data_IF_121705110117
#
_entry.id   IF_121705110117
#
_cell.length_a   1.000
_cell.length_b   1.000
_cell.length_c   1.000
_cell.angle_alpha   90.00
_cell.angle_beta   90.00
_cell.angle_gamma   90.00
#
_symmetry.space_group_name_H-M   'P 1'
#
loop_
_entity.id
_entity.type
_entity.pdbx_description
1 polymer ?
#
# COMPACT_ATOMS: atom_id res chain seq x y z
N UNK A 1 14.89 -7.21 15.73
CA UNK A 1 13.25 -7.37 16.53
C UNK A 1 13.23 -8.61 17.39
N UNK A 2 14.75 -9.38 17.24
CA UNK A 2 14.37 -10.65 17.81
C UNK A 2 14.82 -10.60 19.36
N UNK A 3 14.95 -9.33 19.94
CA UNK A 3 15.17 -9.41 21.41
C UNK A 3 14.36 -8.12 21.90
N UNK A 4 14.10 -8.04 23.20
CA UNK A 4 13.32 -7.05 24.23
C UNK A 4 11.74 -7.15 24.15
N UNK A 5 10.70 -6.20 24.76
CA UNK A 5 9.23 -6.68 24.09
C UNK A 5 9.15 -6.33 22.87
N UNK A 6 8.69 -7.66 22.51
CA UNK A 6 7.56 -7.20 21.07
C UNK A 6 7.02 -6.48 21.02
N UNK A 7 6.10 -5.78 21.94
CA UNK A 7 5.33 -4.77 21.94
C UNK A 7 5.68 -3.00 21.51
N UNK A 8 6.78 -2.71 22.14
CA UNK A 8 7.36 -1.78 22.21
C UNK A 8 8.20 -1.91 20.81
N UNK A 9 9.13 -3.08 20.49
CA UNK A 9 9.16 -2.90 19.16
C UNK A 9 8.51 -2.97 18.17
N UNK A 10 7.52 -3.23 17.88
CA UNK A 10 6.25 -2.87 17.06
C UNK A 10 6.50 -1.67 17.11
N UNK A 11 5.79 -0.94 18.12
CA UNK A 11 5.40 0.37 18.20
C UNK A 11 6.76 1.26 17.48
N UNK A 12 7.67 1.05 18.45
CA UNK A 12 8.83 2.02 17.81
C UNK A 12 8.95 1.59 16.36
N UNK A 13 8.69 0.87 15.59
CA UNK A 13 8.87 0.34 14.30
C UNK A 13 7.70 1.14 13.03
N UNK A 14 6.67 0.89 14.39
CA UNK A 14 5.28 0.84 13.00
C UNK A 14 5.57 2.71 13.60
N UNK A 15 5.73 3.77 13.88
CA UNK A 15 5.73 5.13 14.67
C UNK A 15 5.92 5.47 13.49
N UNK A 16 7.44 5.45 12.99
CA UNK A 16 8.06 6.28 11.68
C UNK A 16 7.00 5.84 10.43
N UNK A 17 6.35 4.38 10.25
CA UNK A 17 5.89 3.91 8.80
C UNK A 17 4.12 4.79 9.05
N UNK A 18 3.85 4.91 9.99
CA UNK A 18 2.99 5.77 10.41
C UNK A 18 2.74 7.21 10.09
N UNK A 19 3.56 7.96 10.38
CA UNK A 19 4.18 9.33 10.06
C UNK A 19 4.28 9.12 8.25
N UNK A 20 5.48 8.45 7.81
CA UNK A 20 5.26 8.47 6.57
C UNK A 20 3.81 8.85 5.35
N UNK A 21 2.96 7.26 6.29
CA UNK A 21 2.07 6.91 5.79
C UNK A 21 0.89 8.38 5.65
N UNK A 22 0.92 8.90 6.39
CA UNK A 22 0.01 10.70 6.92
C UNK A 22 0.74 11.67 6.29
N UNK A 23 2.16 11.25 5.94
CA UNK A 23 2.46 12.42 4.98
C UNK A 23 2.62 12.64 3.37
N UNK A 24 2.49 11.17 3.07
CA UNK A 24 2.59 10.15 1.72
C UNK A 24 0.87 10.83 1.23
N UNK A 25 0.07 10.83 2.23
CA UNK A 25 -1.54 10.94 2.08
C UNK A 25 -1.78 12.56 2.54
N UNK A 26 -1.08 13.48 3.01
CA UNK A 26 -1.01 14.92 2.79
C UNK A 26 -0.35 15.12 1.55
N UNK A 27 0.43 15.14 1.27
CA UNK A 27 1.15 15.67 -0.08
C UNK A 27 0.13 15.18 -1.39
N UNK A 28 -0.53 14.20 -0.72
CA UNK A 28 -1.25 13.56 -2.59
C UNK A 28 -2.39 14.83 -2.25
N UNK A 29 -3.11 15.00 -1.18
CA UNK A 29 -3.99 16.07 -1.73
C UNK A 29 -3.31 17.62 -1.83
N UNK A 30 -2.59 17.92 -1.15
CA UNK A 30 -1.46 19.30 -1.27
C UNK A 30 -1.41 19.27 -3.34
N UNK A 31 -1.22 18.36 -3.99
CA UNK A 31 -0.69 17.85 -5.25
C UNK A 31 -1.87 18.36 -6.10
N UNK A 32 -2.93 17.27 -5.67
CA UNK A 32 -3.98 18.08 -6.33
C UNK A 32 -4.56 19.09 -6.28
N UNK A 33 -4.13 20.03 -4.90
CA UNK A 33 -4.95 20.89 -4.92
C UNK A 33 -4.10 21.86 -5.85
N UNK A 34 -2.65 21.86 -5.89
CA UNK A 34 -2.16 22.58 -6.99
C UNK A 34 -2.53 22.41 -8.39
N UNK A 35 -2.46 21.41 -8.72
CA UNK A 35 -3.25 20.69 -10.24
C UNK A 35 -4.24 21.39 -10.50
N UNK A 36 -5.27 21.59 -9.56
CA UNK A 36 -6.76 21.56 -9.47
C UNK A 36 -7.10 23.51 -9.58
N UNK A 37 -6.06 24.43 -9.04
CA UNK A 37 -6.06 25.47 -8.62
C UNK A 37 -5.47 26.09 -9.95
N UNK A 38 -4.29 25.55 -10.06
CA UNK A 38 -3.51 26.17 -10.92
C UNK A 38 -3.35 26.21 -12.47
N UNK A 39 -3.75 24.52 -12.61
CA UNK A 39 -3.82 24.23 -14.40
C UNK A 39 -5.72 23.84 -14.55
N UNK A 40 -6.81 24.09 -13.35
CA UNK A 40 -7.99 24.53 -13.54
C UNK A 40 -8.12 22.67 -13.29
N UNK A 41 -9.88 22.62 -13.71
CA UNK A 41 -10.78 21.83 -13.75
C UNK A 41 -10.59 20.49 -14.39
N UNK A 42 -9.52 20.63 -15.72
CA UNK A 42 -9.30 19.53 -16.94
C UNK A 42 -8.10 18.79 -16.21
N UNK A 43 -7.18 19.47 -15.93
CA UNK A 43 -5.93 18.46 -15.58
C UNK A 43 -6.48 18.12 -14.68
N UNK A 44 -6.97 18.41 -13.59
CA UNK A 44 -7.41 18.05 -12.10
C UNK A 44 -8.20 16.43 -12.49
N UNK A 45 -8.84 16.90 -13.55
CA UNK A 45 -9.95 15.35 -13.81
C UNK A 45 -9.42 14.31 -14.64
N UNK A 46 -8.27 14.79 -15.37
CA UNK A 46 -7.30 13.59 -16.48
C UNK A 46 -6.24 13.38 -14.96
N UNK A 47 -6.00 13.79 -13.84
CA UNK A 47 -5.25 13.11 -12.91
C UNK A 47 -6.08 12.42 -12.36
N UNK A 48 -7.40 12.39 -12.08
CA UNK A 48 -8.72 11.92 -11.11
C UNK A 48 -8.96 10.54 -11.98
N UNK A 49 -8.97 10.86 -13.68
CA UNK A 49 -9.05 9.63 -14.05
C UNK A 49 -7.96 8.19 -14.28
N UNK A 50 -6.56 8.96 -14.38
CA UNK A 50 -5.46 8.20 -14.50
C UNK A 50 -5.46 7.54 -12.96
N UNK A 51 -5.84 8.10 -11.90
CA UNK A 51 -5.54 7.32 -10.37
C UNK A 51 -6.18 6.29 -10.16
N UNK A 52 -7.00 5.67 -10.61
CA UNK A 52 -7.30 4.33 -10.74
C UNK A 52 -6.39 3.14 -11.19
N UNK A 53 -5.92 3.26 -12.64
CA UNK A 53 -4.92 3.05 -13.18
C UNK A 53 -3.63 2.89 -12.71
N UNK A 54 -3.08 4.39 -12.10
CA UNK A 54 -2.01 4.42 -11.35
C UNK A 54 -1.99 3.81 -9.88
N UNK A 55 -3.17 3.55 -9.20
CA UNK A 55 -3.12 2.66 -7.92
C UNK A 55 -2.72 1.22 -8.33
N UNK A 56 -3.56 0.79 -9.38
CA UNK A 56 -3.54 -0.61 -9.80
C UNK A 56 -1.89 -0.89 -9.87
N UNK A 57 -1.35 -0.31 -11.08
CA UNK A 57 0.01 -0.15 -11.15
C UNK A 57 0.71 0.04 -10.70
N UNK A 58 1.19 0.65 -9.63
CA UNK A 58 2.19 0.97 -8.36
C UNK A 58 1.98 1.01 -6.82
N UNK A 59 0.23 0.01 -6.90
CA UNK A 59 0.20 -1.04 -6.23
C UNK A 59 1.06 -2.28 -6.36
N UNK A 60 1.19 -2.79 -7.56
CA UNK A 60 1.59 -3.80 -7.82
C UNK A 60 3.58 -3.93 -7.61
N UNK A 61 3.53 -2.79 -7.86
CA UNK A 61 4.74 -2.69 -7.88
C UNK A 61 5.21 -2.44 -6.79
N UNK A 62 4.96 -2.06 -5.72
CA UNK A 62 5.11 -1.74 -4.26
C UNK A 62 5.19 -3.00 -3.42
N UNK A 63 3.86 -3.75 -3.67
CA UNK A 63 3.77 -5.43 -3.42
C UNK A 63 4.91 -6.55 -3.86
N UNK A 64 5.36 -6.03 -4.85
CA UNK A 64 6.41 -6.86 -5.23
C UNK A 64 7.84 -7.06 -4.34
N UNK A 65 8.03 -5.29 -4.43
CA UNK A 65 9.15 -5.27 -3.40
C UNK A 65 8.71 -5.13 -2.10
N UNK A 66 7.32 -5.22 -1.48
CA UNK A 66 7.02 -5.29 0.13
C UNK A 66 7.70 -7.24 0.00
N UNK A 67 7.00 -8.06 -0.93
CA UNK A 67 7.30 -9.27 -0.88
C UNK A 67 8.70 -9.93 -1.47
N UNK A 68 9.50 -8.74 -1.64
CA UNK A 68 10.89 -9.74 -1.69
C UNK A 68 11.91 -9.23 0.10
N UNK A 69 11.15 -7.96 0.49
CA UNK A 69 11.52 -8.02 1.76
C UNK A 69 11.17 -8.98 2.72
N UNK A 70 10.35 -10.04 2.56
CA UNK A 70 9.92 -10.81 3.72
C UNK A 70 10.78 -12.20 3.68
N UNK A 71 12.05 -12.56 2.51
CA UNK A 71 13.23 -13.70 3.29
C UNK A 71 14.47 -12.84 3.42
N UNK A 72 14.24 -11.25 3.10
CA UNK A 72 15.38 -10.74 3.50
C UNK A 72 15.02 -10.67 4.77
N UNK A 73 14.36 -10.20 5.31
CA UNK A 73 14.00 -10.47 7.09
C UNK A 73 14.34 -11.39 7.60
N UNK A 74 13.69 -12.88 7.19
CA UNK A 74 14.61 -13.80 7.53
C UNK A 74 15.67 -13.81 7.70
N UNK A 75 16.53 -14.52 6.51
CA UNK A 75 17.54 -14.41 6.61
C UNK A 75 18.37 -13.08 7.57
N UNK A 76 17.70 -11.98 7.67
CA UNK A 76 18.64 -10.79 8.75
C UNK A 76 18.29 -11.56 10.17
N UNK A 77 17.51 -12.17 10.15
CA UNK A 77 16.87 -12.06 11.81
C UNK A 77 18.01 -13.43 11.67
N UNK A 78 18.17 -14.78 10.87
CA UNK A 78 19.08 -15.76 11.17
C UNK A 78 20.39 -15.10 11.30
N UNK A 79 20.80 -14.72 10.86
CA UNK A 79 22.57 -13.98 10.87
C UNK A 79 23.23 -14.21 9.75
N UNK A 80 22.28 -15.03 8.68
CA UNK A 80 22.81 -15.51 7.42
C UNK A 80 22.83 -14.15 6.47
N UNK A 81 24.35 -13.46 7.05
CA UNK A 81 25.02 -12.62 5.67
C UNK A 81 24.85 -13.30 4.26
N UNK A 82 24.89 -14.54 4.18
CA UNK A 82 25.35 -14.69 2.75
C UNK A 82 24.34 -14.76 1.92
N UNK A 83 23.39 -15.47 2.67
CA UNK A 83 21.65 -15.45 2.03
C UNK A 83 21.13 -14.29 2.10
N UNK A 84 21.17 -13.48 2.32
CA UNK A 84 20.88 -11.79 2.94
C UNK A 84 21.19 -11.07 1.66
N UNK A 85 22.72 -11.32 1.44
CA UNK A 85 23.36 -10.69 0.11
C UNK A 85 22.87 -11.20 -1.21
N UNK A 86 22.76 -12.37 -1.82
CA UNK A 86 22.36 -13.44 -2.08
C UNK A 86 20.91 -12.51 -2.98
N UNK A 87 20.01 -12.85 -1.76
CA UNK A 87 18.94 -12.23 -1.69
C UNK A 87 18.21 -11.36 -2.17
N UNK A 88 19.65 -9.67 -1.83
CA UNK A 88 19.54 -8.36 -2.67
C UNK A 88 19.67 -8.53 -3.54
N UNK A 89 20.79 -9.22 -3.88
CA UNK A 89 21.32 -8.93 -5.55
C UNK A 89 20.32 -9.67 -6.56
N UNK A 90 19.71 -10.90 -6.02
CA UNK A 90 18.36 -11.36 -6.99
C UNK A 90 17.31 -10.52 -6.81
N UNK A 91 17.05 -9.81 -5.82
CA UNK A 91 16.06 -8.80 -5.59
C UNK A 91 15.84 -7.53 -6.32
N UNK A 92 17.42 -7.23 -6.42
CA UNK A 92 17.18 -5.87 -7.53
C UNK A 92 17.59 -6.45 -9.07
N UNK A 93 17.84 -7.55 -9.49
CA UNK A 93 17.97 -8.24 -10.55
C UNK A 93 16.13 -8.66 -11.13
N UNK A 94 15.51 -9.22 -9.98
CA UNK A 94 14.31 -9.17 -10.59
C UNK A 94 13.10 -7.50 -10.59
N UNK A 95 13.85 -6.77 -9.57
CA UNK A 95 13.23 -5.70 -9.66
C UNK A 95 13.58 -4.82 -11.11
N UNK A 96 14.64 -4.72 -11.53
CA UNK A 96 15.33 -4.22 -12.73
C UNK A 96 14.60 -4.57 -13.68
N UNK A 97 14.25 -6.37 -13.70
CA UNK A 97 13.53 -6.77 -15.06
C UNK A 97 12.23 -6.30 -15.05
N UNK A 98 11.07 -6.40 -13.86
CA UNK A 98 9.99 -5.79 -13.46
C UNK A 98 9.66 -4.35 -14.22
N UNK A 99 10.67 -3.66 -13.81
CA UNK A 99 11.10 -2.03 -13.92
C UNK A 99 10.65 -1.99 -15.59
N UNK A 100 11.74 -2.79 -16.66
CA UNK A 100 11.38 -3.02 -17.70
C UNK A 100 10.50 -3.19 -18.47
N UNK A 101 9.99 -4.64 -17.82
CA UNK A 101 9.05 -5.19 -18.63
C UNK A 101 7.07 -4.20 -18.32
N UNK A 102 7.36 -3.81 -16.89
CA UNK A 102 5.82 -3.04 -16.64
C UNK A 102 6.09 -1.75 -17.14
N UNK A 103 7.16 -1.33 -17.19
CA UNK A 103 7.01 0.29 -17.68
C UNK A 103 7.10 0.43 -19.52
N UNK A 104 7.67 -1.15 -19.84
CA UNK A 104 7.51 -0.64 -21.27
C UNK A 104 6.14 -1.37 -21.83
N UNK A 105 5.56 -2.36 -21.32
CA UNK A 105 3.95 -2.82 -21.15
C UNK A 105 2.88 -1.38 -21.25
N UNK A 106 2.96 -0.62 -19.53
CA UNK A 106 2.51 0.45 -19.72
C UNK A 106 2.26 1.68 -20.42
N UNK A 107 3.93 1.89 -20.79
CA UNK A 107 3.77 2.84 -21.89
C UNK A 107 3.21 2.41 -23.32
N UNK A 108 3.48 1.53 -23.85
CA UNK A 108 2.99 1.31 -24.92
C UNK A 108 1.32 1.26 -24.96
N UNK A 109 0.46 0.22 -24.35
CA UNK A 109 -0.50 0.53 -24.15
C UNK A 109 -1.04 1.86 -23.00
N UNK A 110 -0.48 2.53 -23.27
CA UNK A 110 -1.33 3.71 -22.36
C UNK A 110 -2.38 4.55 -23.00
N UNK A 111 -2.59 4.23 -24.31
CA UNK A 111 -3.43 5.11 -24.81
C UNK A 111 -4.49 4.11 -25.01
N UNK A 112 -4.29 2.58 -24.98
CA UNK A 112 -5.77 1.53 -25.25
C UNK A 112 -6.16 1.31 -23.74
N UNK A 113 -5.56 1.55 -22.87
CA UNK A 113 -5.81 2.04 -21.47
C UNK A 113 -6.57 3.17 -21.19
N UNK A 114 -6.23 4.38 -21.49
CA UNK A 114 -7.10 5.50 -21.56
C UNK A 114 -8.79 5.20 -22.31
N UNK A 115 -8.54 4.72 -23.39
CA UNK A 115 -10.09 4.15 -23.78
C UNK A 115 -10.86 3.32 -23.20
N UNK A 116 -10.33 2.05 -22.68
CA UNK A 116 -11.10 1.45 -21.93
C UNK A 116 -11.84 1.61 -20.93
N UNK A 117 -10.55 3.12 -20.25
CA UNK A 117 -11.29 3.93 -18.98
C UNK A 117 -12.71 4.86 -19.77
N UNK A 118 -12.82 4.78 -21.00
CA UNK A 118 -13.33 6.07 -21.71
C UNK A 118 -13.42 7.32 -21.61
N UNK A 119 -12.53 7.23 -20.66
CA UNK A 119 -11.47 9.14 -20.99
C UNK A 119 -12.10 9.81 -21.93
N UNK A 120 -12.81 11.07 -21.65
CA UNK A 120 -13.39 12.18 -22.10
C UNK A 120 -12.24 12.59 -23.37
N UNK A 121 -12.20 13.09 -24.41
CA UNK A 121 -11.58 13.87 -25.57
C UNK A 121 -10.71 14.94 -25.18
N UNK A 122 -11.70 15.91 -24.35
CA UNK A 122 -11.46 17.06 -23.59
C UNK A 122 -10.29 16.84 -22.48
N UNK A 123 -9.80 15.87 -22.12
CA UNK A 123 -8.87 15.72 -20.92
C UNK A 123 -7.83 14.94 -21.07
N UNK A 124 -8.21 14.08 -22.52
CA UNK A 124 -7.26 13.02 -22.88
C UNK A 124 -5.64 13.42 -22.97
N UNK A 125 -5.65 14.10 -23.87
CA UNK A 125 -4.01 14.85 -23.83
C UNK A 125 -3.45 14.86 -22.45
N UNK A 126 -4.37 15.46 -21.46
CA UNK A 126 -3.11 15.37 -20.28
C UNK A 126 -3.32 14.52 -19.66
N UNK A 127 -4.52 13.76 -19.69
CA UNK A 127 -4.51 12.24 -19.33
C UNK A 127 -3.32 11.14 -19.78
N UNK A 128 -2.81 11.57 -20.90
CA UNK A 128 -2.19 10.65 -21.49
C UNK A 128 -0.34 11.30 -20.94
N UNK A 129 -0.32 12.43 -21.03
CA UNK A 129 0.85 13.24 -20.59
C UNK A 129 1.20 12.57 -19.51
N UNK A 130 0.35 13.42 -18.39
CA UNK A 130 0.31 12.37 -17.22
C UNK A 130 1.01 11.13 -17.02
N UNK A 131 0.06 10.10 -17.37
CA UNK A 131 0.25 8.81 -16.99
C UNK A 131 1.35 8.24 -18.01
N UNK A 132 1.64 8.56 -18.90
CA UNK A 132 3.06 8.66 -19.67
C UNK A 132 4.19 8.55 -18.64
N UNK A 133 3.89 9.92 -18.18
CA UNK A 133 5.56 10.26 -17.80
C UNK A 133 5.19 9.63 -15.86
N UNK A 134 4.52 8.83 -15.66
CA UNK A 134 4.25 8.50 -14.19
C UNK A 134 5.14 6.74 -14.69
N UNK A 135 4.16 5.86 -16.03
CA UNK A 135 5.04 4.73 -16.07
C UNK A 135 6.25 4.89 -16.63
N UNK A 136 6.71 6.40 -16.78
CA UNK A 136 7.95 5.86 -17.48
C UNK A 136 8.98 5.98 -16.42
N UNK A 137 8.22 6.85 -15.23
CA UNK A 137 8.94 6.89 -13.28
C UNK A 137 8.81 5.48 -13.23
N UNK A 138 8.58 4.32 -13.47
CA UNK A 138 8.01 3.42 -12.82
C UNK A 138 9.52 2.72 -12.51
N UNK A 139 10.42 2.45 -12.85
CA UNK A 139 11.95 1.87 -12.27
C UNK A 139 12.02 3.11 -11.52
N UNK A 140 11.88 4.30 -11.06
CA UNK A 140 12.56 5.22 -10.04
C UNK A 140 11.62 4.61 -8.71
N UNK A 141 10.28 4.56 -9.02
CA UNK A 141 9.79 4.23 -8.19
C UNK A 141 9.54 2.88 -7.30
N UNK A 142 9.95 2.26 -8.27
CA UNK A 142 10.04 0.11 -7.84
C UNK A 142 11.67 0.28 -7.28
N UNK A 143 13.03 1.16 -7.61
CA UNK A 143 14.15 1.66 -7.06
C UNK A 143 13.84 2.07 -5.27
N UNK A 144 13.06 3.05 -5.05
CA UNK A 144 12.42 3.41 -4.27
C UNK A 144 12.00 2.52 -2.79
N UNK A 145 11.01 1.80 -3.81
CA UNK A 145 10.35 0.78 -2.69
C UNK A 145 11.10 -0.14 -2.45
N UNK A 146 11.89 -0.76 -3.09
CA UNK A 146 12.95 -1.48 -2.87
C UNK A 146 14.20 -1.58 -1.90
N UNK A 147 14.52 -0.52 -1.97
CA UNK A 147 15.91 0.32 -1.26
C UNK A 147 15.08 0.52 0.60
N UNK A 148 13.77 0.92 0.02
CA UNK A 148 13.15 1.39 1.53
C UNK A 148 12.69 -0.14 2.35
N UNK A 149 12.34 -1.06 1.32
CA UNK A 149 12.07 -2.47 1.44
C UNK A 149 12.94 -3.48 2.06
N UNK A 150 14.62 -3.55 1.82
CA UNK A 150 15.57 -3.61 2.44
C UNK A 150 16.16 -2.99 3.78
N UNK A 151 16.00 -1.85 3.89
CA UNK A 151 16.04 -1.30 4.95
C UNK A 151 15.16 -1.47 6.39
N UNK A 152 13.91 -1.92 6.17
CA UNK A 152 12.79 -1.95 7.03
C UNK A 152 12.83 -3.77 6.77
N UNK A 153 13.19 -4.66 6.10
CA UNK A 153 13.37 -5.76 6.50
C UNK A 153 14.71 -5.71 7.33
N UNK A 154 15.63 -4.85 7.59
CA UNK A 154 16.98 -5.33 8.51
C UNK A 154 16.74 -4.54 9.80
N UNK A 155 15.21 -3.69 9.78
CA UNK A 155 14.95 -3.32 11.29
C UNK A 155 14.67 -1.73 11.32
N UNK A 156 15.15 -0.89 9.98
CA UNK A 156 14.85 0.46 10.07
C UNK A 156 14.11 1.23 9.21
N UNK A 157 12.92 1.49 10.28
CA UNK A 157 11.67 2.18 9.75
C UNK A 157 11.70 3.65 9.43
N UNK A 158 12.86 4.05 10.19
CA UNK A 158 13.12 5.67 10.12
C UNK A 158 13.92 6.46 8.43
N UNK A 159 15.07 5.47 8.26
CA UNK A 159 15.14 6.19 7.22
C UNK A 159 14.55 6.03 5.93
N UNK A 160 13.76 5.05 5.66
CA UNK A 160 12.58 5.04 4.34
C UNK A 160 12.00 6.80 4.80
N UNK A 161 11.05 7.15 5.87
CA UNK A 161 10.32 8.08 6.25
C UNK A 161 10.90 9.17 6.26
N UNK A 162 12.20 9.50 6.62
CA UNK A 162 12.82 11.16 6.34
C UNK A 162 13.05 10.96 4.99
N UNK A 163 13.75 10.23 4.19
CA UNK A 163 13.64 10.16 2.66
C UNK A 163 12.33 10.32 1.85
N UNK A 164 11.14 9.81 2.21
CA UNK A 164 10.16 9.97 2.35
C UNK A 164 9.81 11.34 2.29
N UNK A 165 9.61 12.16 3.42
CA UNK A 165 9.72 13.34 3.84
C UNK A 165 10.18 14.27 2.78
N UNK A 166 11.49 14.09 2.80
CA UNK A 166 12.62 14.97 1.88
C UNK A 166 11.45 15.08 0.52
N UNK A 167 11.77 13.72 0.11
CA UNK A 167 10.67 13.96 -1.41
C UNK A 167 9.51 14.27 -1.37
N UNK A 168 8.36 14.28 -0.60
CA UNK A 168 7.30 15.01 -0.75
C UNK A 168 7.94 16.50 -0.90
N UNK A 169 8.40 17.05 0.14
CA UNK A 169 8.82 18.35 0.32
C UNK A 169 9.49 18.91 -0.69
N UNK A 170 9.96 17.98 -1.85
CA UNK A 170 10.38 18.57 -2.82
C UNK A 170 9.46 18.22 -4.07
N UNK A 171 9.00 17.39 -4.11
CA UNK A 171 7.24 17.12 -5.11
C UNK A 171 6.85 18.46 -5.04
N UNK A 172 6.72 18.98 -3.83
CA UNK A 172 5.60 20.33 -3.86
C UNK A 172 6.50 21.63 -4.36
N UNK A 173 8.05 21.23 -4.00
CA UNK A 173 8.57 22.58 -4.68
C UNK A 173 8.57 22.30 -6.09
N UNK A 174 9.05 21.25 -7.07
CA UNK A 174 9.01 20.71 -7.97
C UNK A 174 7.42 20.77 -8.79
N UNK A 175 6.56 20.89 -8.18
CA UNK A 175 5.13 21.34 -8.68
C UNK A 175 4.89 22.53 -8.73
N UNK A 176 5.07 23.64 -7.65
CA UNK A 176 5.26 25.08 -7.51
C UNK A 176 6.30 25.32 -8.71
N UNK A 177 7.21 24.85 -8.85
CA UNK A 177 7.79 25.23 -9.72
C UNK A 177 8.13 25.20 -11.40
N UNK A 178 7.67 23.81 -11.98
CA UNK A 178 7.39 23.29 -13.17
C UNK A 178 5.77 23.67 -13.30
N UNK A 179 4.87 23.97 -12.86
CA UNK A 179 3.65 24.64 -13.22
C UNK A 179 3.48 26.31 -13.10
N UNK A 180 3.77 26.53 -11.72
CA UNK A 180 3.91 27.96 -11.65
C UNK A 180 5.07 29.07 -12.00
N UNK A 181 6.15 28.49 -12.09
CA UNK A 181 7.46 29.47 -13.33
C UNK A 181 7.68 29.40 -13.75
N UNK A 182 7.73 27.68 -14.56
CA UNK A 182 7.88 27.59 -15.97
C UNK A 182 6.86 27.89 -16.77
N UNK A 183 5.09 27.25 -16.39
CA UNK A 183 4.20 27.79 -17.02
C UNK A 183 3.90 26.09 -17.70
N UNK A 184 4.25 25.23 -17.06
CA UNK A 184 4.58 24.26 -18.09
C UNK A 184 2.87 23.66 -17.71
N UNK A 185 2.31 24.32 -18.50
CA UNK A 185 0.67 24.26 -18.54
C UNK A 185 -0.33 22.99 -19.00
N UNK A 186 0.51 21.90 -18.40
CA UNK A 186 -0.12 20.65 -18.64
C UNK A 186 0.03 19.48 -16.97
N UNK A 187 -1.00 18.74 -16.90
CA UNK A 187 -0.99 17.67 -16.39
C UNK A 187 0.11 17.04 -15.79
N UNK A 188 1.12 16.56 -17.16
CA UNK A 188 2.34 16.03 -16.89
C UNK A 188 3.25 16.80 -16.56
N UNK A 189 3.10 17.60 -16.07
CA UNK A 189 4.22 18.67 -15.17
C UNK A 189 4.09 18.22 -13.39
N UNK A 190 3.16 18.08 -13.34
CA UNK A 190 2.87 17.20 -11.77
C UNK A 190 3.57 15.92 -11.51
N UNK A 191 3.26 15.34 -12.94
CA UNK A 191 3.73 13.89 -13.34
C UNK A 191 5.12 13.80 -12.93
N UNK A 192 5.97 14.77 -13.60
CA UNK A 192 7.64 14.84 -13.88
C UNK A 192 8.05 15.53 -12.48
N UNK A 193 7.35 15.82 -11.80
CA UNK A 193 7.62 16.46 -10.11
C UNK A 193 8.02 14.98 -9.13
N UNK A 194 6.73 14.07 -9.34
CA UNK A 194 6.13 13.08 -8.80
C UNK A 194 7.83 12.56 -9.01
N UNK A 195 7.82 11.81 -9.81
CA UNK A 195 9.08 10.82 -10.57
C UNK A 195 10.27 11.42 -10.14
N UNK A 196 10.39 12.77 -10.40
CA UNK A 196 11.88 13.24 -9.62
C UNK A 196 12.03 13.70 -8.36
N UNK A 197 10.78 13.43 -7.49
CA UNK A 197 10.78 13.47 -6.36
C UNK A 197 11.34 11.75 -6.03
N UNK A 198 10.67 10.89 -6.59
CA UNK A 198 10.99 9.70 -6.29
C UNK A 198 12.07 8.78 -6.79
N UNK A 199 13.02 9.44 -7.64
CA UNK A 199 14.10 9.57 -8.22
C UNK A 199 15.20 9.97 -7.45
N UNK A 200 14.84 10.77 -6.66
CA UNK A 200 15.42 11.54 -5.57
C UNK A 200 15.82 10.44 -4.14
N UNK A 201 14.46 10.41 -3.87
CA UNK A 201 14.52 9.15 -2.66
C UNK A 201 15.32 8.07 -2.99
N UNK A 202 15.13 7.55 -4.21
CA UNK A 202 15.82 6.01 -4.30
C UNK A 202 17.47 6.67 -4.55
N UNK A 203 17.90 7.63 -5.04
CA UNK A 203 19.18 7.70 -4.80
C UNK A 203 19.63 8.09 -3.43
N UNK A 204 18.97 8.70 -2.71
CA UNK A 204 19.23 9.10 -1.27
C UNK A 204 19.31 7.95 -0.46
N UNK A 205 18.51 6.49 -0.48
CA UNK A 205 18.44 5.90 0.15
C UNK A 205 19.79 4.73 -0.46
N UNK A 206 20.12 4.42 -1.42
CA UNK A 206 21.35 3.82 -1.86
C UNK A 206 22.09 4.08 -1.84
N UNK A 207 22.70 5.71 -1.35
CA UNK A 207 23.97 5.66 -0.82
C UNK A 207 23.58 5.62 0.63
N UNK A 208 22.43 6.13 1.16
CA UNK A 208 22.83 5.95 2.94
C UNK A 208 22.90 4.38 3.12
N UNK A 209 22.52 3.55 2.32
CA UNK A 209 22.74 2.36 2.45
C UNK A 209 23.88 1.84 2.49
N UNK A 210 24.94 2.31 1.29
CA UNK A 210 26.06 2.01 0.76
C UNK A 210 26.80 2.58 2.01
N UNK A 211 26.68 3.72 2.89
CA UNK A 211 27.34 4.43 3.62
C UNK A 211 26.85 3.69 4.96
N UNK A 212 26.30 3.88 5.48
CA UNK A 212 25.85 2.86 6.60
C UNK A 212 25.67 1.61 7.25
N UNK A 213 25.30 0.88 5.83
CA UNK A 213 25.12 -0.81 5.71
C UNK A 213 26.02 -1.60 5.33
N UNK A 214 27.27 -1.14 5.53
CA UNK A 214 28.52 -2.43 5.04
C UNK A 214 27.93 -3.55 4.55
N UNK A 215 27.30 -4.26 5.81
CA UNK A 215 27.04 -5.78 6.13
C UNK A 215 25.95 -5.95 4.78
N UNK A 216 25.57 -4.89 3.91
CA UNK A 216 24.34 -4.98 2.99
C UNK A 216 24.82 -5.33 1.60
N UNK A 217 26.38 -4.38 1.78
CA UNK A 217 27.23 -4.31 0.49
C UNK A 217 27.54 -5.37 -0.41
N UNK A 218 27.06 -5.56 -1.44
CA UNK A 218 27.69 -6.58 -2.53
C UNK A 218 28.95 -6.73 -2.83
N UNK A 219 29.45 -8.18 -2.55
CA UNK A 219 30.97 -8.36 -3.08
C UNK A 219 30.49 -9.01 -4.33
N UNK A 220 31.85 -9.13 -4.99
CA UNK A 220 31.94 -10.03 -6.40
C UNK A 220 30.81 -11.13 -6.85
N UNK A 221 31.61 -11.59 -5.39
CA UNK A 221 31.28 -13.45 -5.41
C UNK A 221 29.35 -13.44 -4.85
N UNK A 222 28.60 -12.80 -4.36
CA UNK A 222 27.40 -12.45 -4.26
C UNK A 222 26.49 -11.92 -6.02
N UNK A 223 26.70 -11.40 -6.84
CA UNK A 223 26.69 -10.86 -7.65
C UNK A 223 26.21 -11.69 -8.84
N UNK A 224 25.66 -13.11 -8.21
CA UNK A 224 25.33 -14.26 -8.77
C UNK A 224 23.54 -14.30 -8.80
N UNK A 225 23.24 -14.41 -10.40
CA UNK A 225 22.04 -15.01 -10.34
C UNK A 225 21.85 -16.81 -9.53
N UNK A 226 20.97 -16.68 -8.44
CA UNK A 226 20.49 -17.86 -8.09
C UNK A 226 19.42 -17.81 -8.00
N UNK A 227 18.73 -19.41 -8.77
CA UNK A 227 17.40 -20.24 -9.59
C UNK A 227 16.73 -19.73 -8.44
N UNK A 228 17.44 -20.53 -7.17
CA UNK A 228 16.41 -20.96 -6.30
C UNK A 228 15.94 -19.91 -5.54
N UNK A 229 16.82 -18.91 -5.44
CA UNK A 229 16.35 -17.54 -4.61
C UNK A 229 15.39 -17.00 -5.38
N UNK A 230 15.43 -16.70 -6.64
CA UNK A 230 14.58 -16.08 -7.76
C UNK A 230 13.37 -17.01 -7.45
N UNK A 231 13.42 -17.72 -7.57
CA UNK A 231 12.10 -18.59 -7.73
C UNK A 231 11.65 -18.06 -6.45
N UNK A 232 11.97 -18.15 -5.09
CA UNK A 232 11.32 -18.08 -3.71
C UNK A 232 11.07 -16.46 -3.44
N UNK A 233 11.75 -15.25 -4.25
CA UNK A 233 11.09 -14.10 -4.46
C UNK A 233 10.11 -13.96 -5.14
N UNK A 234 9.71 -14.74 -6.00
CA UNK A 234 8.31 -14.49 -7.29
C UNK A 234 7.55 -15.15 -6.49
N UNK A 235 8.19 -16.14 -5.72
CA UNK A 235 6.88 -17.06 -5.07
C UNK A 235 5.92 -15.77 -3.92
N UNK A 236 6.82 -14.99 -3.07
CA UNK A 236 6.88 -14.37 -2.41
C UNK A 236 6.34 -12.50 -2.54
N UNK A 237 6.86 -12.08 -3.96
CA UNK A 237 6.67 -11.02 -4.54
C UNK A 237 5.52 -10.62 -5.05
N UNK A 238 5.15 -12.09 -6.04
CA UNK A 238 4.18 -11.67 -7.31
C UNK A 238 2.65 -11.56 -6.01
N UNK A 239 2.56 -12.83 -5.62
CA UNK A 239 0.95 -12.66 -4.66
C UNK A 239 1.22 -11.76 -3.98
N UNK A 240 1.65 -10.79 -3.30
CA UNK A 240 2.13 -9.59 -2.81
C UNK A 240 1.71 -8.55 -3.66
N UNK A 241 1.79 -8.38 -5.02
CA UNK A 241 1.96 -7.55 -5.70
C UNK A 241 0.59 -7.87 -6.68
N UNK A 242 0.20 -8.84 -7.12
CA UNK A 242 -1.37 -9.18 -7.10
C UNK A 242 -2.27 -8.92 -6.33
N UNK A 243 -2.29 -9.28 -4.86
CA UNK A 243 -3.06 -8.52 -3.54
C UNK A 243 -2.95 -7.29 -3.82
N UNK A 244 -2.55 -6.17 -3.70
CA UNK A 244 -2.52 -4.40 -4.47
C UNK A 244 -3.53 -4.59 -5.03
N UNK A 245 -3.12 -5.02 -6.52
CA UNK A 245 -4.02 -5.01 -7.39
C UNK A 245 -5.58 -5.73 -7.53
N UNK A 246 -5.43 -6.63 -6.82
CA UNK A 246 -7.11 -7.29 -7.04
C UNK A 246 -7.78 -6.17 -5.87
N UNK A 247 -7.44 -5.96 -4.75
CA UNK A 247 -8.33 -5.18 -3.68
C UNK A 247 -8.37 -3.81 -4.61
N UNK A 248 -7.47 -3.16 -5.54
CA UNK A 248 -7.88 -1.95 -5.62
C UNK A 248 -8.77 -2.25 -7.52
N UNK A 249 -9.09 -3.27 -7.82
CA UNK A 249 -9.85 -4.00 -8.89
C UNK A 249 -11.41 -3.49 -8.33
N UNK A 250 -11.35 -4.09 -6.51
CA UNK A 250 -13.01 -4.51 -5.89
C UNK A 250 -13.42 -2.92 -5.88
N UNK A 251 -12.28 -2.25 -5.13
CA UNK A 251 -12.97 -0.18 -5.01
C UNK A 251 -12.70 0.04 -6.36
N UNK A 252 -12.47 -0.40 -7.46
CA UNK A 252 -13.05 0.40 -8.50
C UNK A 252 -14.56 0.37 -9.37
N UNK A 253 -15.31 -1.43 -8.93
CA UNK A 253 -15.92 -1.48 -8.80
C UNK A 253 -17.26 -1.32 -8.03
N UNK A 254 -16.84 -1.35 -6.52
CA UNK A 254 -17.85 -0.43 -6.24
C UNK A 254 -17.93 0.63 -6.42
N UNK A 255 -17.29 1.64 -6.90
CA UNK A 255 -16.70 2.92 -7.12
C UNK A 255 -17.63 2.98 -8.17
N UNK A 256 -17.50 2.57 -9.36
CA UNK A 256 -18.27 2.35 -10.08
C UNK A 256 -20.10 2.09 -10.37
N UNK A 257 -20.27 1.18 -9.43
CA UNK A 257 -21.69 1.12 -8.69
C UNK A 257 -22.07 2.39 -7.86
N UNK A 258 -21.28 2.53 -7.10
CA UNK A 258 -21.64 4.15 -6.30
C UNK A 258 -21.82 4.83 -7.80
N UNK A 259 -21.35 5.28 -8.75
CA UNK A 259 -21.44 6.19 -9.69
C UNK A 259 -22.80 6.35 -9.95
N UNK A 260 -23.43 4.87 -10.15
CA UNK A 260 -24.73 4.93 -11.06
C UNK A 260 -26.40 5.35 -10.34
N UNK A 261 -25.60 6.04 -8.80
CA UNK A 261 -26.55 6.47 -7.45
C UNK A 261 -26.81 7.93 -7.81
N UNK A 262 -25.68 8.71 -8.34
CA UNK A 262 -25.95 10.44 -8.54
C UNK A 262 -24.77 11.04 -8.01
N UNK A 263 -24.83 11.96 -8.27
CA UNK A 263 -23.78 13.18 -7.63
C UNK A 263 -23.64 13.19 -6.95
N UNK A 264 -24.93 13.08 -5.49
CA UNK A 264 -24.92 13.27 -3.92
C UNK A 264 -24.29 12.37 -3.49
N UNK A 265 -24.33 10.90 -3.48
CA UNK A 265 -23.81 9.63 -3.71
C UNK A 265 -22.27 9.30 -3.88
N UNK A 266 -22.17 10.18 -5.17
CA UNK A 266 -20.31 9.88 -5.60
C UNK A 266 -19.72 11.04 -4.54
N UNK A 267 -20.14 11.98 -3.86
CA UNK A 267 -19.46 13.19 -3.36
C UNK A 267 -19.04 13.05 -2.05
N UNK A 268 -20.31 12.11 -1.34
CA UNK A 268 -20.53 11.99 -0.19
C UNK A 268 -19.80 11.19 0.25
N UNK A 269 -19.38 9.56 -0.62
CA UNK A 269 -18.81 8.50 -0.79
C UNK A 269 -16.94 8.84 -1.06
N UNK A 270 -16.94 9.71 -1.80
CA UNK A 270 -15.64 10.13 -2.02
C UNK A 270 -15.20 11.27 -1.11
N UNK A 271 -15.80 11.84 -0.14
CA UNK A 271 -15.23 12.58 1.02
C UNK A 271 -15.30 11.01 1.82
N UNK A 272 -16.01 10.73 2.23
CA UNK A 272 -15.44 9.65 3.44
C UNK A 272 -14.81 8.49 2.78
N UNK A 273 -14.33 7.96 1.86
CA UNK A 273 -13.22 6.91 1.32
C UNK A 273 -12.07 8.24 1.82
N UNK A 274 -11.70 9.11 1.38
CA UNK A 274 -11.04 9.90 1.90
C UNK A 274 -10.52 10.26 3.22
N UNK A 275 -11.29 10.25 4.41
CA UNK A 275 -11.60 9.62 5.89
C UNK A 275 -10.66 8.96 6.00
N UNK A 276 -11.23 7.73 5.50
CA UNK A 276 -11.04 6.42 5.78
C UNK A 276 -9.62 5.72 5.20
N UNK A 277 -9.22 6.51 4.41
CA UNK A 277 -7.73 6.53 3.74
C UNK A 277 -6.55 7.05 4.86
N UNK A 278 -6.89 8.27 5.39
CA UNK A 278 -5.97 8.57 6.88
C UNK A 278 -6.54 7.56 7.88
N UNK A 279 -7.28 7.30 8.13
CA UNK A 279 -7.88 6.52 9.42
C UNK A 279 -7.28 4.82 9.29
N UNK A 280 -6.99 4.60 8.16
CA UNK A 280 -6.25 3.28 8.21
C UNK A 280 -5.01 3.44 8.09
N UNK A 281 -4.36 4.59 7.77
CA UNK A 281 -2.78 4.56 8.05
C UNK A 281 -1.65 3.88 9.36
N UNK A 282 -2.78 3.90 10.62
CA UNK A 282 -1.80 3.24 11.66
C UNK A 282 -2.08 1.80 11.48
N UNK A 283 -3.11 1.01 11.09
CA UNK A 283 -3.57 -0.74 10.62
C UNK A 283 -2.24 -0.53 9.83
N UNK A 284 -2.21 -0.09 8.38
CA UNK A 284 -0.84 -0.38 8.03
C UNK A 284 0.56 -0.25 8.50
N UNK A 285 0.85 0.43 9.23
CA UNK A 285 1.69 0.56 9.87
C UNK A 285 2.14 -0.19 10.96
N UNK A 286 1.22 -0.97 11.48
CA UNK A 286 0.94 -1.98 12.64
C UNK A 286 0.92 -3.15 12.38
N UNK A 287 0.47 -3.41 10.85
CA UNK A 287 0.73 -4.97 9.94
C UNK A 287 1.65 -4.71 9.23
N UNK A 288 2.31 -3.82 8.86
CA UNK A 288 3.95 -3.82 8.20
C UNK A 288 5.01 -4.27 9.17
N UNK A 289 5.00 -3.25 10.74
CA UNK A 289 5.60 -3.87 11.81
C UNK A 289 5.79 -5.27 12.16
N UNK A 290 4.54 -6.06 11.98
CA UNK A 290 4.19 -7.37 12.64
C UNK A 290 4.70 -8.15 11.15
N UNK A 291 4.59 -8.15 10.24
CA UNK A 291 5.20 -8.66 9.48
C UNK A 291 6.69 -8.75 9.45
N UNK A 292 7.46 -7.74 9.49
CA UNK A 292 8.85 -7.60 9.47
C UNK A 292 9.36 -7.98 11.00
N UNK A 293 8.65 -8.37 11.93
CA UNK A 293 9.06 -8.78 13.36
C UNK A 293 8.72 -10.16 13.14
N UNK A 294 7.56 -10.72 12.58
CA UNK A 294 6.91 -12.39 12.52
C UNK A 294 8.82 -12.79 11.14
N UNK A 295 8.81 -12.35 10.44
CA UNK A 295 10.11 -12.27 9.21
C UNK A 295 11.19 -12.77 9.99
N UNK A 296 12.07 -11.73 10.70
CA UNK A 296 13.46 -11.83 11.64
C UNK A 296 12.93 -12.77 12.59
N UNK A 297 11.68 -12.82 13.41
CA UNK A 297 11.90 -14.10 14.52
C UNK A 297 11.77 -15.57 14.04
N UNK A 298 10.88 -15.40 12.72
CA UNK A 298 10.89 -16.98 11.89
C UNK A 298 12.45 -17.16 11.56
N UNK A 299 13.19 -16.36 11.10
CA UNK A 299 14.77 -16.51 11.11
C UNK A 299 15.31 -16.64 12.20
N UNK A 300 15.52 -16.36 13.17
CA UNK A 300 16.01 -16.29 14.59
C UNK A 300 15.26 -17.55 15.48
N UNK A 301 14.26 -18.44 14.64
CA UNK A 301 14.14 -19.50 15.41
C UNK A 301 13.63 -19.49 16.73
N UNK A 302 12.16 -18.49 16.71
CA UNK A 302 11.74 -17.87 18.20
C UNK A 302 10.38 -18.41 17.93
N UNK A 303 9.22 -19.62 17.79
CA UNK A 303 8.32 -19.10 17.45
C UNK A 303 7.35 -18.60 18.33
N UNK A 304 7.77 -19.18 19.68
CA UNK A 304 6.96 -17.87 20.57
C UNK A 304 6.82 -16.88 20.90
N UNK A 305 7.57 -15.82 20.12
CA UNK A 305 8.03 -14.30 20.13
C UNK A 305 7.22 -14.15 18.95
N UNK A 306 7.00 -14.74 17.79
CA UNK A 306 5.81 -14.64 16.24
C UNK A 306 4.48 -14.73 17.37
N UNK A 307 4.59 -15.67 18.01
CA UNK A 307 2.94 -16.19 18.52
C UNK A 307 2.78 -14.60 19.30
N UNK A 308 3.23 -14.37 20.20
CA UNK A 308 3.13 -13.16 21.48
C UNK A 308 3.09 -11.68 20.08
N UNK A 309 4.09 -11.88 19.59
CA UNK A 309 3.98 -10.48 18.30
C UNK A 309 2.92 -10.05 17.56
N UNK A 310 2.05 -11.53 17.53
CA UNK A 310 1.21 -11.30 16.46
C UNK A 310 -0.22 -10.99 17.26
N UNK A 311 -0.85 -11.56 18.71
CA UNK A 311 -1.59 -11.43 19.55
C UNK A 311 -1.47 -9.62 19.86
N UNK A 312 -0.24 -9.19 20.08
CA UNK A 312 -0.36 -7.76 20.36
C UNK A 312 -0.24 -7.10 19.63
N UNK A 313 -0.27 -7.40 18.17
CA UNK A 313 -0.41 -6.56 16.92
C UNK A 313 -1.75 -6.60 16.51
N UNK A 314 -2.43 -7.88 16.65
CA UNK A 314 -3.88 -7.61 16.44
C UNK A 314 -4.77 -7.14 17.85
N UNK A 315 -4.17 -7.21 19.33
CA UNK A 315 -4.76 -6.66 20.08
C UNK A 315 -4.75 -4.82 19.80
N UNK A 316 -3.57 -4.28 19.56
CA UNK A 316 -3.30 -3.00 19.24
C UNK A 316 -4.45 -2.43 18.17
N UNK A 317 -4.33 -3.40 17.20
CA UNK A 317 -5.14 -3.06 16.10
C UNK A 317 -6.65 -2.68 16.56
N UNK A 318 -7.09 -4.08 17.29
CA UNK A 318 -7.98 -4.19 17.46
C UNK A 318 -8.98 -2.93 18.44
N UNK A 319 -8.08 -2.10 19.42
CA UNK A 319 -8.15 -1.06 20.81
C UNK A 319 -8.22 0.02 19.68
N UNK A 320 -6.99 0.13 18.67
CA UNK A 320 -7.06 1.15 17.77
C UNK A 320 -8.47 1.53 16.75
N UNK A 321 -8.74 0.16 16.61
CA UNK A 321 -10.17 0.38 15.41
C UNK A 321 -11.53 0.49 16.28
N UNK A 322 -11.06 -0.14 17.55
CA UNK A 322 -12.82 0.85 18.55
C UNK A 322 -12.49 1.81 18.40
N UNK A 323 -11.40 2.70 18.85
CA UNK A 323 -11.71 4.11 19.12
C UNK A 323 -11.83 5.18 18.08
N UNK A 324 -11.10 4.18 16.45
CA UNK A 324 -11.08 5.15 15.64
C UNK A 324 -12.67 4.88 14.94
N UNK A 325 -13.20 3.70 15.33
CA UNK A 325 -14.68 3.44 14.94
C UNK A 325 -15.93 4.08 15.20
N UNK A 326 -15.71 4.24 16.83
CA UNK A 326 -16.24 4.96 17.74
C UNK A 326 -16.04 6.81 17.35
N UNK A 327 -15.07 7.33 17.00
CA UNK A 327 -14.67 8.57 16.15
C UNK A 327 -15.54 8.42 14.45
N UNK A 328 -15.51 7.52 13.97
CA UNK A 328 -16.20 7.45 12.58
C UNK A 328 -17.79 7.53 12.76
N UNK A 329 -18.43 7.04 13.99
CA UNK A 329 -19.86 6.38 14.30
C UNK A 329 -20.21 8.22 14.80
N UNK A 330 -19.91 8.54 15.77
CA UNK A 330 -20.48 9.92 16.01
C UNK A 330 -19.54 11.36 15.72
N UNK A 331 -18.62 11.64 15.22
CA UNK A 331 -17.56 12.76 14.47
C UNK A 331 -17.80 12.49 12.74
N UNK A 332 -17.82 11.36 12.45
CA UNK A 332 -17.88 11.70 10.73
C UNK A 332 -18.57 12.63 9.95
N UNK A 333 -20.09 13.30 10.50
CA UNK A 333 -20.37 14.20 9.83
C UNK A 333 -19.26 15.51 10.01
N UNK A 334 -18.98 15.56 11.27
CA UNK A 334 -18.15 16.95 11.39
C UNK A 334 -16.73 16.57 10.51
N UNK A 335 -16.40 15.59 10.62
CA UNK A 335 -15.06 15.02 9.72
C UNK A 335 -15.40 15.64 8.19
N UNK A 336 -16.63 14.87 7.54
CA UNK A 336 -16.88 15.36 6.27
C UNK A 336 -16.36 16.96 5.62
N UNK A 337 -17.11 17.85 7.12
CA UNK A 337 -17.07 19.42 6.72
C UNK A 337 -15.28 19.48 6.34
N UNK A 338 -14.25 18.55 6.58
CA UNK A 338 -13.34 19.34 6.03
C UNK A 338 -13.33 19.07 4.34
N UNK A 339 -13.84 18.67 3.42
CA UNK A 339 -14.07 18.31 2.41
C UNK A 339 -15.38 18.68 1.87
N UNK A 340 -16.67 19.13 2.38
CA UNK A 340 -17.76 19.30 2.15
C UNK A 340 -18.28 20.34 2.56
N UNK A 341 -18.86 21.72 1.78
CA UNK A 341 -19.32 23.13 2.22
C UNK A 341 -20.88 22.33 3.48
N UNK A 342 -20.61 22.97 4.83
CA UNK A 342 -21.53 22.86 5.14
C UNK A 342 -23.35 23.05 4.88
N UNK A 343 -23.24 23.88 3.60
CA UNK A 343 -24.69 24.38 3.20
C UNK A 343 -25.08 23.03 2.28
N UNK A 344 -24.01 22.19 2.06
CA UNK A 344 -24.50 21.07 1.07
C UNK A 344 -24.98 19.68 2.24
N UNK A 345 -25.83 19.40 2.98
CA UNK A 345 -26.41 18.65 4.11
C UNK A 345 -26.69 17.03 3.63
N UNK A 346 -27.30 17.10 2.20
CA UNK A 346 -27.31 15.39 1.38
C UNK A 346 -25.97 15.14 1.65
N UNK A 347 -25.07 15.60 0.85
CA UNK A 347 -23.74 15.31 0.68
C UNK A 347 -23.24 14.61 2.09
N UNK A 348 -23.48 15.75 2.81
CA UNK A 348 -22.60 15.35 4.22
C UNK A 348 -23.46 14.57 5.06
N UNK A 349 -25.00 14.27 4.95
CA UNK A 349 -25.59 12.81 5.34
C UNK A 349 -24.98 11.45 4.54
N UNK A 350 -24.91 11.76 2.85
CA UNK A 350 -24.19 10.56 2.79
C UNK A 350 -22.90 9.89 3.26
N UNK A 351 -22.06 11.32 3.06
CA UNK A 351 -20.41 10.39 3.76
C UNK A 351 -20.44 10.02 5.42
N UNK A 352 -21.40 10.62 5.90
CA UNK A 352 -21.89 10.47 7.54
C UNK A 352 -22.02 8.66 7.75
N UNK A 353 -23.24 8.72 6.70
CA UNK A 353 -23.93 7.11 6.79
C UNK A 353 -22.72 6.42 6.47
N UNK A 354 -22.06 6.42 5.39
CA UNK A 354 -21.08 5.32 5.05
C UNK A 354 -19.90 5.52 6.10
N UNK A 355 -19.39 6.53 6.88
CA UNK A 355 -18.13 6.80 7.71
C UNK A 355 -19.28 6.05 8.73
N UNK A 356 -20.20 5.99 9.56
CA UNK A 356 -20.89 5.50 10.48
C UNK A 356 -20.90 3.62 10.38
N UNK A 357 -21.87 3.19 8.88
CA UNK A 357 -21.23 2.00 8.76
C UNK A 357 -19.88 1.28 8.91
N UNK A 358 -18.79 2.23 8.19
CA UNK A 358 -17.12 1.98 8.76
C UNK A 358 -17.01 1.89 9.94
N UNK A 359 -17.60 2.49 10.63
CA UNK A 359 -17.03 3.03 12.04
C UNK A 359 -17.23 1.58 12.92
N UNK A 360 -18.40 0.61 12.81
CA UNK A 360 -18.89 -0.41 13.14
C UNK A 360 -18.14 -1.46 13.56
N UNK A 361 -17.37 -2.01 12.01
CA UNK A 361 -16.83 -3.05 11.42
C UNK A 361 -15.13 -2.46 11.55
N UNK A 362 -14.79 -1.13 12.08
CA UNK A 362 -13.26 -0.64 12.10
C UNK A 362 -12.43 -1.69 12.66
N UNK A 363 -12.68 -2.45 13.53
CA UNK A 363 -11.18 -3.29 14.25
C UNK A 363 -11.50 -4.83 13.89
N UNK A 364 -12.62 -4.63 12.58
CA UNK A 364 -12.34 -6.52 12.21
C UNK A 364 -11.29 -5.95 10.84
N UNK A 365 -11.56 -4.70 10.16
CA UNK A 365 -10.39 -4.43 9.36
C UNK A 365 -8.85 -4.31 9.80
N UNK A 366 -9.24 -3.58 11.18
CA UNK A 366 -7.14 -3.47 11.51
C UNK A 366 -6.84 -5.16 11.87
N UNK A 367 -7.65 -5.87 12.22
CA UNK A 367 -7.30 -7.21 12.60
C UNK A 367 -6.94 -8.06 11.12
N UNK A 368 -7.51 -7.85 10.43
CA UNK A 368 -7.64 -8.15 8.85
C UNK A 368 -6.20 -8.00 8.31
N UNK A 369 -5.57 -6.70 8.42
CA UNK A 369 -4.52 -6.06 8.01
C UNK A 369 -3.38 -6.68 9.06
N UNK A 370 -3.40 -6.76 10.39
CA UNK A 370 -2.34 -7.41 11.02
C UNK A 370 -2.36 -9.33 10.67
N UNK A 371 -3.33 -9.62 10.37
CA UNK A 371 -3.20 -11.33 10.20
C UNK A 371 -2.91 -11.45 9.30
N UNK A 372 -3.50 -10.91 8.28
CA UNK A 372 -2.77 -10.90 6.45
C UNK A 372 -1.63 -10.73 6.83
N UNK A 373 -0.43 -9.59 7.22
CA UNK A 373 0.64 -9.41 6.95
C UNK A 373 1.54 -10.42 8.42
N UNK A 374 0.85 -10.98 9.02
CA UNK A 374 1.60 -11.78 9.80
C UNK A 374 1.58 -13.09 8.91
N UNK A 375 0.54 -13.51 7.90
CA UNK A 375 0.81 -14.69 6.87
C UNK A 375 1.74 -14.53 6.33
N UNK A 376 1.84 -13.24 5.57
CA UNK A 376 3.09 -12.90 4.38
C UNK A 376 4.12 -13.17 5.13
N UNK A 377 4.62 -12.09 6.37
CA UNK A 377 6.01 -12.31 6.97
C UNK A 377 6.38 -13.39 7.32
N UNK A 378 5.41 -14.64 7.68
CA UNK A 378 5.74 -15.97 7.95
C UNK A 378 6.37 -16.98 6.70
N UNK A 379 6.33 -16.15 5.41
CA UNK A 379 6.76 -16.57 4.30
C UNK A 379 5.39 -17.35 3.62
N UNK A 380 3.97 -17.30 3.56
CA UNK A 380 2.81 -17.77 3.13
C UNK A 380 2.06 -16.72 2.07
N UNK A 381 3.07 -15.65 1.26
CA UNK A 381 1.97 -15.06 0.52
C UNK A 381 1.03 -15.31 -0.49
N UNK A 382 1.19 -16.24 -0.74
CA UNK A 382 0.41 -17.51 -2.02
C UNK A 382 -0.88 -17.60 -1.25
N UNK A 383 -0.61 -17.89 0.01
CA UNK A 383 -2.62 -18.11 1.45
C UNK A 383 -2.99 -16.94 1.52
N UNK A 384 -2.31 -15.92 1.64
CA UNK A 384 -2.47 -14.39 2.03
C UNK A 384 -3.21 -13.71 0.68
N UNK A 385 -3.20 -13.89 -0.27
CA UNK A 385 -3.41 -13.43 -1.90
C UNK A 385 -5.27 -13.76 -1.77
N UNK A 386 -5.76 -15.21 -1.43
CA UNK A 386 -6.71 -15.71 -1.00
C UNK A 386 -7.61 -14.72 -0.60
N UNK A 387 -7.39 -14.62 0.49
CA UNK A 387 -8.00 -13.05 1.28
C UNK A 387 -8.69 -12.02 0.64
N UNK A 388 -7.70 -11.45 -0.56
CA UNK A 388 -7.53 -10.75 -1.59
C UNK A 388 -9.01 -10.50 -2.28
N UNK A 389 -9.03 -12.03 -3.04
CA UNK A 389 -9.79 -12.51 -4.10
C UNK A 389 -11.40 -12.69 -3.55
N UNK A 390 -11.14 -13.25 -1.82
CA UNK A 390 -12.40 -13.05 -1.23
C UNK A 390 -13.28 -11.96 -0.86
N UNK A 391 -12.40 -10.92 -0.75
CA UNK A 391 -12.70 -9.53 -0.32
C UNK A 391 -12.76 -8.77 -1.78
N UNK A 392 -12.58 -9.23 -2.69
CA UNK A 392 -12.87 -8.94 -4.57
C UNK A 392 -14.28 -8.83 -4.68
N UNK A 393 -14.45 -10.59 -4.58
CA UNK A 393 -15.48 -11.25 -4.80
C UNK A 393 -16.75 -10.55 -4.14
N UNK A 394 -16.67 -10.28 -2.39
CA UNK A 394 -17.56 -9.91 -1.82
C UNK A 394 -17.90 -8.29 -1.79
N UNK A 395 -16.81 -7.45 -2.46
CA UNK A 395 -16.59 -5.90 -2.62
C UNK A 395 -18.32 -6.15 -3.90
N UNK A 396 -18.07 -6.95 -5.21
CA UNK A 396 -18.83 -7.16 -6.24
C UNK A 396 -19.84 -7.73 -5.87
N UNK A 397 -19.90 -8.50 -5.54
CA UNK A 397 -21.12 -8.82 -4.79
C UNK A 397 -22.15 -8.32 -4.46
N UNK A 398 -21.71 -7.24 -3.67
CA UNK A 398 -22.73 -6.59 -2.54
C UNK A 398 -23.18 -5.54 -3.57
N UNK A 399 -21.91 -4.74 -4.00
CA UNK A 399 -21.88 -3.34 -4.57
C UNK A 399 -22.78 -3.50 -6.45
N UNK A 400 -22.54 -4.77 -7.22
CA UNK A 400 -23.38 -5.14 -8.14
C UNK A 400 -24.68 -5.92 -7.70
N UNK A 401 -24.96 -6.66 -7.23
CA UNK A 401 -26.01 -7.54 -6.98
C UNK A 401 -27.21 -7.20 -6.11
N UNK A 402 -26.43 -5.82 -4.94
CA UNK A 402 -27.74 -5.18 -4.16
C UNK A 402 -27.77 -3.94 -3.81
N UNK A 403 -26.60 -3.22 -4.76
CA UNK A 403 -27.19 -1.66 -4.93
C UNK A 403 -28.87 -1.85 -5.82
N UNK A 404 -29.36 -2.39 -6.25
CA UNK A 404 -30.62 -2.26 -7.03
C UNK A 404 -31.60 -2.33 -6.29
N UNK A 405 -31.73 -3.24 -5.15
CA UNK A 405 -32.20 -3.29 -4.19
C UNK A 405 -32.33 -2.26 -2.75
N UNK A 406 -31.06 -1.86 -2.31
CA UNK A 406 -31.07 -0.96 -1.50
C UNK A 406 -30.05 -0.16 -1.46
N UNK A 407 -29.50 0.24 -2.82
CA UNK A 407 -29.33 1.74 -2.95
C UNK A 407 -28.03 1.98 -2.38
N UNK A 408 -27.85 3.55 -1.85
CA UNK A 408 -26.35 3.55 -1.62
C UNK A 408 -26.13 2.80 0.18
N UNK A 409 -27.36 2.03 1.00
CA UNK A 409 -26.92 1.05 1.83
C UNK A 409 -26.11 0.00 1.16
N UNK A 410 -26.56 -0.15 -0.02
CA UNK A 410 -25.41 -1.70 -0.21
C UNK A 410 -23.49 -1.48 -0.35
N UNK A 411 -23.78 -0.01 -0.77
CA UNK A 411 -22.03 1.05 -1.22
C UNK A 411 -21.60 0.64 0.62
N UNK A 412 -22.34 0.96 1.44
CA UNK A 412 -22.26 1.66 2.70
C UNK A 412 -21.37 -0.02 3.48
N UNK A 413 -22.11 -0.67 3.08
CA UNK A 413 -22.02 -2.11 3.43
C UNK A 413 -20.98 -3.31 2.54
N UNK A 414 -20.41 -2.49 1.36
CA UNK A 414 -19.59 -3.71 0.39
C UNK A 414 -18.54 -3.94 1.03
N UNK A 415 -17.66 -2.61 1.81
CA UNK A 415 -16.02 -2.91 2.43
C UNK A 415 -16.22 -3.95 3.60
N UNK A 416 -17.37 -3.52 4.26
CA UNK A 416 -17.33 -4.22 5.65
C UNK A 416 -17.80 -5.91 5.50
N UNK A 417 -18.57 -6.23 4.37
CA UNK A 417 -18.74 -7.98 4.15
C UNK A 417 -17.07 -7.96 3.64
N UNK A 418 -16.86 -7.61 3.22
CA UNK A 418 -15.61 -7.94 2.45
C UNK A 418 -14.93 -8.60 3.87
N UNK A 419 -14.50 -7.16 4.99
CA UNK A 419 -13.50 -7.14 5.73
C UNK A 419 -13.87 -8.70 6.30
N UNK A 420 -15.06 -8.55 7.01
CA UNK A 420 -15.53 -10.29 7.70
C UNK A 420 -15.66 -11.26 7.16
N UNK A 421 -15.52 -11.29 5.63
CA UNK A 421 -15.53 -12.51 4.65
C UNK A 421 -13.63 -13.08 4.62
N UNK A 422 -13.05 -12.24 4.38
CA UNK A 422 -11.78 -12.72 4.24
C UNK A 422 -11.15 -12.63 5.66
N UNK A 423 -11.99 -12.38 6.65
CA UNK A 423 -10.79 -12.08 8.19
C UNK A 423 -11.56 -13.89 8.48
N UNK A 424 -12.63 -14.21 8.13
CA UNK A 424 -13.16 -15.42 8.67
C UNK A 424 -11.69 -16.79 7.78
N UNK A 425 -11.30 -16.13 6.75
CA UNK A 425 -10.64 -16.83 6.23
C UNK A 425 -9.11 -17.36 6.64
N UNK A 426 -8.78 -15.76 6.79
CA UNK A 426 -7.27 -15.44 6.97
C UNK A 426 -7.04 -16.30 8.45
N UNK A 427 -7.99 -15.65 9.71
CA UNK A 427 -7.63 -15.88 11.07
C UNK A 427 -7.02 -17.81 11.30
N UNK A 428 -8.22 -18.53 11.17
CA UNK A 428 -7.46 -19.73 10.67
C UNK A 428 -6.35 -20.19 10.38
N UNK A 429 -6.10 -19.65 8.91
CA UNK A 429 -4.88 -19.84 8.10
C UNK A 429 -3.94 -19.62 8.55
N UNK A 430 -4.09 -18.60 9.51
CA UNK A 430 -2.80 -17.50 10.30
C UNK A 430 -2.67 -19.04 11.72
N UNK A 431 -3.22 -19.22 12.72
CA UNK A 431 -3.24 -20.34 13.28
C UNK A 431 -2.34 -21.47 12.42
N UNK A 432 -3.04 -22.21 11.34
CA UNK A 432 -2.43 -23.27 10.42
C UNK A 432 -0.93 -22.84 10.18
N UNK A 433 -0.60 -21.75 9.85
CA UNK A 433 0.76 -21.24 9.78
C UNK A 433 1.59 -20.78 10.64
N UNK A 434 0.95 -20.78 11.82
CA UNK A 434 1.87 -20.29 13.26
C UNK A 434 2.29 -22.09 13.05
N UNK A 435 1.28 -22.70 13.88
CA UNK A 435 1.07 -23.95 13.52
C UNK A 435 2.70 -24.80 13.14
N UNK A 436 2.77 -24.21 11.36
CA UNK A 436 3.36 -25.50 10.67
C UNK A 436 4.89 -24.58 10.79
N UNK A 437 5.32 -23.51 11.23
CA UNK A 437 6.03 -23.02 11.44
C UNK A 437 6.90 -23.39 13.07
N UNK A 438 5.86 -23.44 13.90
CA UNK A 438 6.30 -23.85 15.00
C UNK A 438 6.73 -25.31 15.06
N UNK A 439 6.20 -26.22 14.59
CA UNK A 439 6.80 -27.20 14.57
C UNK A 439 7.80 -27.73 13.37
N UNK A 440 8.19 -26.97 12.32
CA UNK A 440 9.36 -27.27 11.74
C UNK A 440 10.62 -26.61 12.13
N UNK A 441 10.17 -25.83 13.44
CA UNK A 441 11.85 -25.03 14.16
C UNK A 441 11.83 -26.18 15.11
N UNK A 442 10.77 -26.64 15.93
CA UNK A 442 10.91 -27.80 17.16
C UNK A 442 11.74 -29.51 16.82
N UNK A 443 10.99 -29.43 14.99
CA UNK A 443 11.92 -30.77 14.57
C UNK A 443 12.44 -29.76 13.00
N UNK A 444 13.71 -29.76 13.97
CA UNK A 444 14.82 -29.72 12.38
C UNK A 444 14.65 -30.68 11.67
N UNK A 445 14.07 -31.31 10.28
CA UNK A 445 14.33 -32.23 9.60
C UNK A 445 15.44 -32.35 8.80
N UNK A 446 16.30 -32.78 8.79
CA UNK A 446 17.85 -33.28 8.35
C UNK A 446 17.56 -32.97 6.78
N UNK A 447 17.75 -32.28 6.08
CA UNK A 447 17.78 -31.92 4.67
C UNK A 447 18.92 -31.56 4.48
#
# INVERSE_FOLDING_TARGET
MTEGNPLKLIFSFALPLLLGNLLQQTYNIIDSAIVGRVLGANALAAVGASSSVQFLVLGFCTGICCGFGIPLAKYFGAGDRDKMRCCIFNSALLTAGAAVIITTVCAVFCTAILHMLSTPDNIFGDAYSYLLIIFLGIPFTLLYNLLACILRAVGDSRTPFIFLGISSVLNIFLDLLFIVVFRMGCAGAAAAATVTAQAVSGVLCFIYIKKHFPELALSPQDRQANGKMIWQLIIMGVPMGLQYSITAIGSMVMQSANNSLGSVYISGFTAGMRIKQFAMCPFDAIATAVSVFCGQNLGAGKPDRIKKGIFQGVASAVAYGIVSGLVLIFLGRTLSLIFIDPSETEILDAAAKYLRCLGFFYWCLGSLCVVRMSIQGLGFSGRAIISGIIEMAARIIVSMGFVGTFGYTAICFADQTAWVAAFLYVLPMCIHCIHKVSKSIETPVNI
#
